data_IF_431056920117
#
_entry.id   IF_431056920117
#
_cell.length_a   1.000
_cell.length_b   1.000
_cell.length_c   1.000
_cell.angle_alpha   90.00
_cell.angle_beta   90.00
_cell.angle_gamma   90.00
#
_symmetry.space_group_name_H-M   'P 1'
#
loop_
_entity.id
_entity.type
_entity.pdbx_description
1 polymer ?
#
# COMPACT_ATOMS: atom_id res chain seq x y z
N UNK A 1 -16.63 -0.49 -17.86
CA UNK A 1 -16.30 -0.94 -16.57
C UNK A 1 -17.02 -0.17 -15.35
N UNK A 2 -18.17 -0.86 -15.17
CA UNK A 2 -18.93 -0.08 -14.05
C UNK A 2 -18.03 -0.52 -12.40
N UNK A 3 -17.82 0.61 -11.92
CA UNK A 3 -17.58 1.17 -10.36
C UNK A 3 -17.52 -0.19 -9.77
N UNK A 4 -16.77 -0.66 -8.94
CA UNK A 4 -17.49 -1.76 -7.99
C UNK A 4 -17.41 -1.05 -6.68
N UNK A 5 -17.32 0.49 -6.43
CA UNK A 5 -17.13 1.40 -5.47
C UNK A 5 -19.21 1.79 -5.13
N UNK A 6 -19.39 1.50 -3.65
CA UNK A 6 -20.43 1.80 -3.41
C UNK A 6 -20.98 2.99 -3.85
N UNK A 7 -21.89 3.01 -3.78
CA UNK A 7 -22.83 4.64 -4.79
C UNK A 7 -22.57 5.28 -3.41
N UNK A 8 -23.03 4.95 -2.50
CA UNK A 8 -24.11 5.88 -1.33
C UNK A 8 -23.12 5.54 0.30
N UNK A 9 -22.12 5.98 0.00
CA UNK A 9 -21.52 6.88 1.66
C UNK A 9 -21.20 8.03 1.59
N UNK A 10 -21.80 8.84 2.34
CA UNK A 10 -22.05 10.03 2.42
C UNK A 10 -20.66 10.35 3.65
N UNK A 11 -19.42 11.48 3.00
CA UNK A 11 -18.48 11.66 3.70
C UNK A 11 -17.14 11.26 2.90
N UNK A 12 -16.57 12.05 2.25
CA UNK A 12 -15.18 12.11 1.39
C UNK A 12 -14.41 11.51 1.61
N UNK A 13 -14.28 11.29 3.28
CA UNK A 13 -13.46 11.39 4.48
C UNK A 13 -12.52 9.88 3.89
N UNK A 14 -13.66 8.42 3.91
CA UNK A 14 -13.06 7.76 3.93
C UNK A 14 -12.68 7.36 2.27
N UNK A 15 -13.01 7.75 1.59
CA UNK A 15 -12.62 7.54 -0.21
C UNK A 15 -11.14 7.87 -0.24
N UNK A 16 -10.68 9.18 0.56
CA UNK A 16 -9.31 9.60 0.52
C UNK A 16 -8.32 8.73 1.05
N UNK A 17 -8.74 8.23 2.84
CA UNK A 17 -8.12 7.58 3.12
C UNK A 17 -7.98 5.94 2.06
N UNK A 18 -8.74 5.24 1.55
CA UNK A 18 -8.73 4.32 1.02
C UNK A 18 -7.71 4.74 0.10
N UNK A 19 -8.40 5.49 -0.97
CA UNK A 19 -7.05 5.97 -2.13
C UNK A 19 -6.06 5.60 -1.53
N UNK A 20 -5.66 6.41 -0.49
CA UNK A 20 -4.23 6.64 0.39
C UNK A 20 -3.30 5.60 0.83
N UNK A 21 -4.08 4.37 1.69
CA UNK A 21 -3.59 3.52 1.97
C UNK A 21 -3.50 2.57 0.81
N UNK A 22 -4.27 2.71 -0.75
CA UNK A 22 -4.23 1.79 -1.31
C UNK A 22 -2.52 2.01 -2.16
N UNK A 23 -2.34 3.31 -2.33
CA UNK A 23 -1.20 4.19 -2.56
C UNK A 23 -0.08 3.19 -1.79
N UNK A 24 -0.41 3.78 -0.56
CA UNK A 24 0.78 2.85 0.45
C UNK A 24 1.03 1.08 0.46
N UNK A 25 0.18 0.28 0.06
CA UNK A 25 -0.12 -0.95 -0.30
C UNK A 25 1.10 -1.56 -1.87
N UNK A 26 0.40 -0.23 -3.12
CA UNK A 26 1.12 -0.45 -4.20
C UNK A 26 2.68 -0.34 -3.98
N UNK A 27 2.79 0.81 -3.84
CA UNK A 27 4.21 1.41 -3.72
C UNK A 27 5.16 0.95 -2.71
N UNK A 28 5.02 0.61 -1.92
CA UNK A 28 5.64 0.17 -0.57
C UNK A 28 5.80 -1.75 -1.38
N UNK A 29 4.94 -2.19 -1.47
CA UNK A 29 5.10 -3.85 -2.30
C UNK A 29 6.47 -3.23 -3.77
N UNK A 30 5.97 -2.66 -4.55
CA UNK A 30 6.51 -2.56 -5.62
C UNK A 30 7.85 -2.07 -5.35
N UNK A 31 8.63 -1.36 -4.49
CA UNK A 31 9.29 -1.20 -4.14
C UNK A 31 10.31 -1.98 -3.41
N UNK A 32 9.69 -2.67 -2.38
CA UNK A 32 9.79 -4.60 -1.60
C UNK A 32 10.39 -5.49 -2.78
N UNK A 33 9.75 -5.37 -4.14
CA UNK A 33 9.71 -6.33 -4.98
C UNK A 33 11.15 -6.05 -5.77
N UNK A 34 11.29 -5.01 -6.31
CA UNK A 34 12.92 -4.03 -6.89
C UNK A 34 13.55 -4.80 -5.91
N UNK A 35 13.76 -4.42 -4.54
CA UNK A 35 14.85 -4.34 -3.79
C UNK A 35 15.07 -6.36 -3.42
N UNK A 36 14.25 -6.90 -3.18
CA UNK A 36 14.31 -8.19 -3.37
C UNK A 36 14.15 -8.51 -4.44
N UNK A 37 14.45 -8.72 -5.52
CA UNK A 37 14.64 -8.97 -7.15
C UNK A 37 13.42 -10.09 -6.72
N UNK A 38 12.03 -9.33 -6.46
CA UNK A 38 11.11 -10.44 -6.87
C UNK A 38 10.09 -9.67 -7.85
N UNK A 39 9.14 -10.44 -8.89
CA UNK A 39 7.65 -10.14 -9.37
C UNK A 39 6.84 -9.30 -8.79
N UNK A 40 6.33 -8.60 -9.23
CA UNK A 40 5.13 -8.29 -8.18
C UNK A 40 3.77 -9.00 -8.58
N UNK A 41 2.96 -9.62 -7.77
CA UNK A 41 1.94 -10.47 -8.64
C UNK A 41 0.59 -9.66 -7.51
N UNK A 42 -1.03 -9.70 -8.27
CA UNK A 42 -1.96 -10.02 -7.66
C UNK A 42 -2.15 -10.75 -6.16
N UNK A 43 -1.45 -11.60 -5.95
CA UNK A 43 -1.09 -12.99 -4.87
C UNK A 43 -0.23 -11.89 -3.80
N UNK A 44 0.93 -11.49 -4.48
CA UNK A 44 1.87 -10.44 -3.39
C UNK A 44 0.78 -9.79 -2.86
N UNK A 45 0.12 -8.65 -3.79
CA UNK A 45 -0.84 -7.30 -3.14
C UNK A 45 -1.59 -8.09 -2.56
N UNK A 46 -2.44 -9.00 -2.54
CA UNK A 46 -3.17 -9.30 -1.52
C UNK A 46 -2.79 -10.11 -0.20
N UNK A 47 -1.55 -10.65 0.07
CA UNK A 47 -0.30 -10.73 1.12
C UNK A 47 -0.08 -9.84 1.75
N UNK A 48 0.22 -8.49 1.71
CA UNK A 48 0.40 -7.05 2.38
C UNK A 48 -0.98 -6.19 2.14
N UNK A 49 -2.55 -6.75 1.59
CA UNK A 49 -3.58 -6.23 2.52
C UNK A 49 -3.92 -6.06 3.11
N UNK A 50 -3.62 -6.84 4.60
CA UNK A 50 -3.82 -6.91 5.63
C UNK A 50 -3.04 -5.60 6.75
N UNK A 51 -3.97 -4.93 7.63
CA UNK A 51 -2.98 -3.84 7.97
C UNK A 51 -1.89 -4.65 9.15
N UNK A 52 -1.67 -5.81 9.55
CA UNK A 52 -0.63 -6.22 10.44
C UNK A 52 0.36 -5.73 9.27
N UNK A 53 0.57 -6.22 7.92
CA UNK A 53 1.38 -6.59 6.66
C UNK A 53 1.95 -5.91 6.15
N UNK A 54 0.92 -4.79 6.04
CA UNK A 54 1.46 -3.26 5.39
C UNK A 54 2.37 -2.57 6.76
N UNK A 55 1.77 -2.85 7.95
CA UNK A 55 2.48 -2.37 9.18
C UNK A 55 3.98 -3.07 9.16
N UNK A 56 4.05 -4.45 9.15
CA UNK A 56 5.52 -4.88 8.80
C UNK A 56 6.51 -4.22 7.98
N UNK A 57 5.59 -4.41 6.64
CA UNK A 57 6.70 -3.44 5.38
C UNK A 57 6.98 -1.56 5.80
N UNK A 58 5.98 -1.45 6.14
CA UNK A 58 6.50 0.13 6.85
C UNK A 58 7.41 -0.32 7.87
N UNK A 59 7.10 -0.73 9.28
CA UNK A 59 8.62 -1.02 9.85
C UNK A 59 9.70 -1.45 9.36
N UNK A 60 10.05 -2.32 8.42
CA UNK A 60 10.90 -2.41 7.47
C UNK A 60 11.40 -1.55 6.85
N UNK A 61 11.04 -0.95 6.05
CA UNK A 61 11.06 0.00 4.90
C UNK A 61 11.91 1.72 6.16
N UNK A 62 11.48 1.55 7.22
CA UNK A 62 12.08 2.66 8.39
C UNK A 62 13.45 1.68 8.80
N UNK A 63 13.38 0.50 9.53
CA UNK A 63 14.79 -0.46 9.64
C UNK A 63 16.08 -0.40 8.43
N UNK A 64 15.35 -0.59 7.65
CA UNK A 64 16.29 -0.55 6.20
C UNK A 64 16.47 0.82 5.51
N UNK A 65 16.11 1.66 6.27
CA UNK A 65 16.41 3.25 5.42
C UNK A 65 16.18 3.05 4.26
N UNK A 66 14.63 3.12 3.81
CA UNK A 66 14.60 3.21 2.30
C UNK A 66 14.34 4.58 2.09
N UNK A 67 14.85 4.97 0.67
CA UNK A 67 14.45 6.18 0.36
C UNK A 67 13.26 6.75 0.73
N UNK A 68 13.21 7.99 0.83
CA UNK A 68 12.05 8.70 1.33
C UNK A 68 10.56 8.72 0.16
N UNK A 69 10.92 8.74 -0.50
CA UNK A 69 9.75 8.43 -1.92
C UNK A 69 9.23 7.35 -1.59
N UNK A 70 9.95 5.68 -1.41
CA UNK A 70 9.39 4.74 -0.87
C UNK A 70 8.89 4.93 0.23
N UNK A 71 8.87 5.20 1.32
CA UNK A 71 8.67 5.45 2.67
C UNK A 71 7.42 6.46 2.86
N UNK A 72 6.96 7.07 1.79
CA UNK A 72 6.53 8.37 1.87
C UNK A 72 4.99 8.06 1.55
N UNK A 73 4.57 7.03 0.96
CA UNK A 73 3.04 6.63 0.90
C UNK A 73 2.91 5.68 1.63
N UNK A 74 3.99 5.09 2.80
CA UNK A 74 3.58 4.24 4.27
C UNK A 74 3.01 5.04 5.52
N UNK A 75 3.22 6.35 5.25
CA UNK A 75 3.09 7.04 6.19
C UNK A 75 1.74 7.42 6.50
N UNK A 76 0.93 6.67 5.87
CA UNK A 76 -0.59 7.23 5.89
C UNK A 76 -1.77 7.30 7.11
#
# INVERSE_FOLDING_TARGET
MQSMLPTNVQGGEWQSRAIAMNKALVFGTKFWCVRENKTMSLQLLREFMPLEKLAELYCRAVDDQWPEEAVSPLYN
#
